data_IF_333022238886
#
_entry.id   IF_333022238886
#
_cell.length_a   1.000
_cell.length_b   1.000
_cell.length_c   1.000
_cell.angle_alpha   90.00
_cell.angle_beta   90.00
_cell.angle_gamma   90.00
#
_symmetry.space_group_name_H-M   'P 1'
#
loop_
_entity.id
_entity.type
_entity.pdbx_description
1 polymer ?
#
# COMPACT_ATOMS: atom_id res chain seq x y z
N UNK A 1 99.38 -9.09 -9.67
CA UNK A 1 98.83 -8.27 -9.70
C UNK A 1 98.08 -7.93 -11.09
N UNK A 2 97.00 -7.30 -10.66
CA UNK A 2 95.89 -6.53 -11.98
C UNK A 2 95.23 -7.79 -13.35
N UNK A 3 94.22 -7.85 -13.15
CA UNK A 3 92.87 -6.99 -13.92
C UNK A 3 92.34 -7.79 -15.33
N UNK A 4 91.55 -8.02 -14.61
CA UNK A 4 89.73 -7.65 -15.04
C UNK A 4 89.79 -7.67 -16.62
N UNK A 5 88.87 -8.25 -17.39
CA UNK A 5 87.98 -8.12 -18.70
C UNK A 5 86.84 -8.94 -18.45
N UNK A 6 85.81 -8.39 -18.30
CA UNK A 6 84.48 -7.94 -19.02
C UNK A 6 83.69 -8.85 -19.94
N UNK A 7 82.57 -9.80 -19.90
CA UNK A 7 82.15 -9.62 -21.10
C UNK A 7 80.25 -9.59 -20.69
N UNK A 8 79.89 -9.30 -21.70
CA UNK A 8 77.94 -8.73 -21.16
C UNK A 8 76.96 -9.76 -21.50
N UNK A 9 75.93 -10.05 -20.57
CA UNK A 9 75.05 -11.08 -20.68
C UNK A 9 74.07 -10.47 -20.88
N UNK A 10 72.72 -10.36 -22.19
CA UNK A 10 71.96 -9.22 -22.11
C UNK A 10 70.47 -9.65 -21.74
N UNK A 11 70.19 -9.16 -20.98
CA UNK A 11 68.48 -9.40 -20.33
C UNK A 11 67.56 -8.84 -20.87
N UNK A 12 67.24 -9.95 -21.74
CA UNK A 12 65.41 -10.18 -22.41
C UNK A 12 64.32 -9.61 -21.44
N UNK A 13 63.88 -8.67 -21.81
CA UNK A 13 63.00 -8.05 -21.16
C UNK A 13 61.34 -8.68 -21.91
N UNK A 14 60.88 -9.33 -20.82
CA UNK A 14 60.09 -10.37 -21.23
C UNK A 14 58.50 -8.70 -21.23
N UNK A 15 58.29 -8.69 -21.61
CA UNK A 15 56.65 -7.58 -20.83
C UNK A 15 55.53 -8.55 -21.28
N UNK A 16 55.38 -8.94 -20.26
CA UNK A 16 53.83 -9.77 -19.95
C UNK A 16 52.74 -8.47 -20.23
N UNK A 17 51.88 -8.46 -21.13
CA UNK A 17 50.16 -7.46 -20.67
C UNK A 17 50.14 -8.42 -19.73
N UNK A 18 49.72 -8.10 -18.13
CA UNK A 18 48.46 -8.44 -17.44
C UNK A 18 47.79 -7.20 -17.31
N UNK A 19 46.69 -8.58 -18.28
CA UNK A 19 45.37 -7.70 -18.45
C UNK A 19 44.77 -8.07 -17.29
N UNK A 20 44.79 -6.63 -16.37
CA UNK A 20 44.05 -6.75 -14.88
C UNK A 20 42.15 -6.78 -15.71
N UNK A 21 41.75 -7.58 -15.29
CA UNK A 21 40.52 -7.63 -14.97
C UNK A 21 39.97 -6.45 -14.13
N UNK A 22 39.30 -5.63 -14.22
CA UNK A 22 39.06 -4.55 -13.67
C UNK A 22 37.56 -5.56 -12.83
N UNK A 23 37.72 -5.57 -11.77
CA UNK A 23 36.38 -6.13 -11.23
C UNK A 23 35.74 -4.59 -11.23
N UNK A 24 34.41 -4.93 -12.10
CA UNK A 24 33.57 -4.17 -11.71
C UNK A 24 32.68 -4.06 -10.70
N UNK A 25 33.24 -3.82 -9.70
CA UNK A 25 32.84 -3.28 -8.39
C UNK A 25 31.14 -3.00 -8.82
N UNK A 26 30.49 -4.09 -8.83
CA UNK A 26 29.47 -3.89 -9.17
C UNK A 26 28.41 -3.41 -7.93
N UNK A 27 28.45 -2.21 -7.40
CA UNK A 27 27.78 -1.78 -6.45
C UNK A 27 26.23 -2.44 -6.15
N UNK A 28 26.27 -3.35 -4.91
CA UNK A 28 24.94 -4.18 -4.57
C UNK A 28 23.77 -3.27 -4.89
N UNK A 29 23.10 -4.04 -5.74
CA UNK A 29 21.98 -2.40 -6.01
C UNK A 29 21.08 -2.93 -4.64
N UNK A 30 20.79 -1.88 -4.52
CA UNK A 30 20.20 -1.81 -2.95
C UNK A 30 18.50 -2.04 -3.29
N UNK A 31 18.01 -3.24 -2.57
CA UNK A 31 16.54 -3.74 -3.09
C UNK A 31 16.16 -3.04 -1.92
N UNK A 32 15.07 -2.68 -2.12
CA UNK A 32 13.77 -2.08 -1.19
C UNK A 32 12.55 -3.20 -1.14
N UNK A 33 12.03 -3.20 0.29
CA UNK A 33 11.07 -4.24 0.71
C UNK A 33 9.93 -3.22 1.43
N UNK A 34 9.17 -3.32 1.53
CA UNK A 34 7.87 -2.79 1.93
C UNK A 34 6.85 -3.67 2.54
N UNK A 35 6.18 -3.95 3.33
CA UNK A 35 5.04 -4.84 4.11
C UNK A 35 3.39 -3.67 4.02
N UNK A 36 2.65 -4.25 3.30
CA UNK A 36 1.28 -3.56 3.72
C UNK A 36 0.28 -4.82 4.41
N UNK A 37 -0.20 -4.83 5.23
CA UNK A 37 -1.35 -5.16 5.54
C UNK A 37 -2.67 -4.62 5.75
N UNK A 38 -3.24 -4.75 4.68
CA UNK A 38 -4.64 -4.25 4.73
C UNK A 38 -5.45 -5.09 5.47
N UNK A 39 -6.72 -4.53 6.56
CA UNK A 39 -7.82 -5.04 6.80
C UNK A 39 -8.90 -3.85 6.50
N UNK A 40 -9.93 -4.51 5.46
CA UNK A 40 -11.00 -3.79 4.81
C UNK A 40 -12.62 -4.23 5.28
N UNK A 41 -12.92 -3.13 5.51
CA UNK A 41 -14.43 -3.44 5.57
C UNK A 41 -15.32 -2.67 4.74
N UNK A 42 -16.45 -3.47 4.13
CA UNK A 42 -16.51 -2.20 3.30
C UNK A 42 -18.71 -2.77 3.80
N UNK A 43 -19.53 -1.97 4.08
CA UNK A 43 -21.10 -2.04 4.31
C UNK A 43 -21.88 -1.24 2.82
N UNK A 44 -22.65 -1.70 2.20
CA UNK A 44 -23.38 -1.57 1.11
C UNK A 44 -24.65 -1.62 1.48
N UNK A 45 -25.83 -1.19 0.68
CA UNK A 45 -27.18 -1.21 0.31
C UNK A 45 -27.64 -2.38 0.73
N UNK A 46 -28.65 -2.44 1.67
CA UNK A 46 -28.76 -4.01 2.63
C UNK A 46 -27.89 -4.77 3.29
N UNK A 47 -26.88 -3.81 4.03
CA UNK A 47 -26.13 -4.05 4.53
C UNK A 47 -25.17 -5.52 4.90
N UNK A 48 -24.98 -5.98 3.38
CA UNK A 48 -24.05 -6.79 2.86
C UNK A 48 -22.77 -6.48 3.14
N UNK A 49 -22.49 -6.26 4.96
CA UNK A 49 -20.70 -6.33 5.12
C UNK A 49 -20.05 -7.05 4.77
N UNK A 50 -18.75 -6.89 3.70
CA UNK A 50 -17.92 -7.51 3.11
C UNK A 50 -16.24 -7.29 4.43
N UNK A 51 -15.92 -7.90 5.15
CA UNK A 51 -14.79 -7.98 5.93
C UNK A 51 -13.53 -8.93 4.99
N UNK A 52 -12.58 -8.59 4.83
CA UNK A 52 -11.48 -8.85 4.00
C UNK A 52 -9.79 -8.32 4.70
N UNK A 53 -8.82 -9.32 4.81
CA UNK A 53 -7.67 -9.00 5.39
C UNK A 53 -6.83 -9.27 4.06
N UNK A 54 -5.58 -8.82 3.62
CA UNK A 54 -5.19 -8.76 2.72
C UNK A 54 -3.54 -8.27 3.15
N UNK A 55 -2.39 -9.24 3.30
CA UNK A 55 -1.06 -8.73 3.03
C UNK A 55 -0.36 -8.82 1.53
N UNK A 56 0.24 -8.14 1.36
CA UNK A 56 1.41 -7.97 0.84
C UNK A 56 2.53 -7.68 0.72
N UNK A 57 3.87 -8.08 0.10
CA UNK A 57 5.70 -7.81 0.71
C UNK A 57 6.02 -7.34 -0.22
N UNK A 58 5.80 -6.26 -0.61
CA UNK A 58 6.88 -5.45 -1.95
C UNK A 58 8.27 -5.67 -1.76
N UNK A 59 9.44 -5.93 -3.08
CA UNK A 59 10.57 -5.78 -3.13
C UNK A 59 9.84 -4.53 -4.43
N UNK A 60 11.19 -3.89 -4.52
CA UNK A 60 11.49 -3.20 -5.61
C UNK A 60 12.98 -3.61 -6.00
N UNK A 61 13.46 -3.39 -7.22
CA UNK A 61 15.10 -4.02 -7.39
C UNK A 61 15.61 -2.96 -7.80
N UNK A 62 14.62 -1.63 -8.39
CA UNK A 62 15.94 -0.16 -8.38
C UNK A 62 14.68 0.54 -7.81
N UNK A 63 15.69 1.84 -6.85
CA UNK A 63 15.25 1.97 -5.80
C UNK A 63 14.69 1.89 -4.53
N UNK A 64 13.65 3.45 -3.85
CA UNK A 64 13.43 2.95 -2.46
C UNK A 64 11.70 2.58 -2.76
N UNK A 65 11.35 1.78 -1.50
CA UNK A 65 9.84 2.28 -1.69
C UNK A 65 9.38 3.37 -1.88
N UNK A 66 8.50 3.76 -2.46
CA UNK A 66 7.92 4.93 -3.39
C UNK A 66 6.42 4.58 -3.18
N UNK A 67 5.65 6.14 -3.10
CA UNK A 67 3.76 5.94 -3.30
C UNK A 67 3.32 4.83 -4.24
N UNK A 68 4.54 4.68 -5.26
CA UNK A 68 3.61 3.74 -6.30
C UNK A 68 3.35 2.15 -5.94
N UNK A 69 4.99 1.56 -6.09
CA UNK A 69 5.21 0.48 -5.05
C UNK A 69 4.31 0.31 -3.82
N UNK A 70 3.87 1.09 -3.08
CA UNK A 70 2.88 1.10 -1.74
C UNK A 70 0.81 0.78 -2.42
N UNK A 71 0.89 1.64 -3.53
CA UNK A 71 -0.20 1.45 -4.46
C UNK A 71 -0.36 0.32 -5.09
N UNK A 72 0.63 -0.21 -5.42
CA UNK A 72 0.35 -1.91 -6.18
C UNK A 72 0.15 -2.80 -5.09
N UNK A 73 0.85 -2.02 -4.27
CA UNK A 73 0.67 -3.48 -2.51
C UNK A 73 -1.06 -2.98 -1.96
N UNK A 74 -1.60 -2.48 -2.69
CA UNK A 74 -2.95 -2.08 -2.27
C UNK A 74 -3.40 -0.39 -1.55
N UNK A 75 -2.17 0.09 -0.84
CA UNK A 75 -2.97 1.06 -0.66
C UNK A 75 -3.13 2.26 -1.04
N UNK A 76 -4.04 2.11 -1.20
CA UNK A 76 -5.08 3.43 -2.03
C UNK A 76 -4.53 5.08 -1.71
N UNK A 77 -4.21 5.62 -2.78
CA UNK A 77 -3.44 7.11 -2.77
C UNK A 77 -5.03 7.50 -2.10
N UNK A 78 -4.34 8.76 -1.65
CA UNK A 78 -5.61 9.48 -0.82
C UNK A 78 -4.94 11.17 -0.94
N UNK A 79 -5.54 12.17 -1.37
CA UNK A 79 -4.76 13.19 -1.45
C UNK A 79 -4.73 13.85 -0.41
N UNK A 80 -4.66 15.07 -0.45
CA UNK A 80 -4.47 15.74 0.77
C UNK A 80 -5.44 16.33 1.11
N UNK A 81 -5.13 16.03 3.11
CA UNK A 81 -6.50 16.80 3.44
C UNK A 81 -7.35 18.24 2.91
N UNK A 82 -8.61 18.50 2.75
CA UNK A 82 -9.20 19.88 1.79
C UNK A 82 -9.41 19.27 0.13
N UNK A 83 -8.27 18.38 -0.37
CA UNK A 83 -8.17 18.52 -1.72
C UNK A 83 -9.21 17.18 -2.11
N UNK A 84 -9.25 17.61 -3.34
CA UNK A 84 -10.16 16.82 -4.46
C UNK A 84 -9.04 16.42 -5.44
N UNK A 85 -9.01 15.16 -6.35
CA UNK A 85 -8.38 14.61 -7.39
C UNK A 85 -9.29 13.69 -7.89
N UNK A 86 -9.63 13.88 -9.70
CA UNK A 86 -10.13 12.88 -10.26
C UNK A 86 -9.35 11.42 -10.08
N UNK A 87 -10.42 10.32 -10.40
CA UNK A 87 -9.51 9.70 -9.90
C UNK A 87 -8.23 8.82 -10.83
N UNK A 88 -8.71 9.09 -12.26
CA UNK A 88 -8.35 8.92 -13.26
C UNK A 88 -6.58 9.13 -13.17
N UNK A 89 -6.48 10.75 -12.94
CA UNK A 89 -5.13 11.33 -12.22
C UNK A 89 -4.16 10.41 -11.13
N UNK A 90 -5.06 9.64 -10.42
CA UNK A 90 -4.35 9.22 -9.40
C UNK A 90 -4.17 7.61 -9.99
N UNK A 91 -4.06 7.48 -11.16
CA UNK A 91 -3.63 6.10 -11.84
C UNK A 91 -2.05 6.51 -12.22
N UNK A 92 -1.06 5.83 -11.86
CA UNK A 92 0.06 6.01 -11.84
C UNK A 92 0.25 5.03 -12.91
N UNK A 93 1.32 5.11 -14.37
CA UNK A 93 1.71 4.13 -15.33
C UNK A 93 1.95 3.04 -14.44
N UNK A 94 2.12 1.70 -14.11
CA UNK A 94 2.33 0.55 -13.25
C UNK A 94 4.30 0.61 -13.79
N UNK A 95 4.70 0.22 -12.60
CA UNK A 95 5.95 -0.07 -12.63
C UNK A 95 6.21 -1.80 -11.80
N UNK A 96 7.37 -2.16 -12.58
CA UNK A 96 7.42 -3.56 -12.57
C UNK A 96 7.62 -3.89 -10.92
N UNK A 97 6.93 -4.86 -9.96
CA UNK A 97 7.30 -5.44 -8.83
C UNK A 97 7.12 -6.73 -8.27
N UNK A 98 8.11 -6.93 -6.94
CA UNK A 98 8.21 -8.65 -6.80
C UNK A 98 7.49 -8.81 -5.60
N UNK A 99 6.86 -9.67 -5.56
CA UNK A 99 5.80 -10.00 -3.70
C UNK A 99 6.88 -11.45 -3.20
N UNK A 100 7.43 -10.55 -2.45
CA UNK A 100 8.17 -11.83 -1.39
C UNK A 100 7.00 -12.94 -1.05
N UNK A 101 7.52 -14.45 -0.74
CA UNK A 101 7.04 -15.00 -0.18
C UNK A 101 7.33 -15.00 1.24
N UNK A 102 6.69 -14.67 2.38
CA UNK A 102 7.07 -14.62 3.59
C UNK A 102 6.32 -15.71 4.51
N UNK A 103 6.05 -16.86 4.15
CA UNK A 103 5.79 -18.64 5.06
C UNK A 103 4.00 -17.48 4.99
N UNK A 104 4.03 -18.39 6.29
CA UNK A 104 2.82 -17.91 7.11
C UNK A 104 2.28 -17.12 7.38
N UNK A 105 1.16 -16.36 7.40
CA UNK A 105 0.76 -15.00 8.10
C UNK A 105 -0.52 -15.35 8.49
N UNK A 106 -0.54 -14.68 9.44
CA UNK A 106 -2.01 -14.94 10.44
C UNK A 106 -2.36 -13.69 11.55
N UNK A 107 -3.66 -13.54 11.38
CA UNK A 107 -4.08 -12.13 12.04
C UNK A 107 -5.03 -12.40 12.79
N UNK A 108 -4.99 -11.80 14.36
CA UNK A 108 -5.61 -12.20 15.29
C UNK A 108 -6.70 -10.80 15.72
N UNK A 109 -7.35 -10.70 16.00
CA UNK A 109 -8.66 -9.75 16.60
C UNK A 109 -9.36 -9.87 17.35
N UNK A 110 -9.60 -9.30 18.73
CA UNK A 110 -10.83 -9.80 19.72
C UNK A 110 -10.82 -11.40 20.26
N UNK A 111 -9.53 -12.27 20.34
CA UNK A 111 -9.35 -13.39 20.08
C UNK A 111 -9.80 -14.06 19.11
N UNK A 112 -10.16 -13.94 18.01
CA UNK A 112 -10.32 -14.62 16.53
C UNK A 112 -9.27 -14.80 15.71
N UNK A 113 -8.67 -15.99 15.59
CA UNK A 113 -7.21 -15.90 14.62
C UNK A 113 -7.87 -16.08 13.25
N UNK A 114 -7.28 -16.01 12.44
CA UNK A 114 -7.18 -16.03 11.35
C UNK A 114 -6.04 -16.52 10.23
N UNK A 115 -6.39 -17.39 9.93
CA UNK A 115 -4.70 -17.69 8.78
C UNK A 115 -5.17 -17.26 7.85
N UNK A 116 -4.37 -16.46 6.68
CA UNK A 116 -3.92 -15.81 5.55
C UNK A 116 -3.71 -17.00 4.37
N UNK A 117 -4.38 -17.03 3.58
CA UNK A 117 -3.73 -18.01 2.20
C UNK A 117 -2.98 -17.29 1.07
N UNK A 118 -2.20 -18.10 1.31
CA UNK A 118 -1.34 -17.64 -0.08
C UNK A 118 -2.19 -17.84 -1.01
N UNK A 119 -1.58 -17.03 -2.46
CA UNK A 119 -2.03 -16.70 -3.63
C UNK A 119 -0.74 -16.41 -4.55
N UNK A 120 -0.16 -17.41 -5.55
CA UNK A 120 0.54 -16.88 -6.63
C UNK A 120 -0.22 -16.41 -7.72
N UNK A 121 0.65 -14.62 -8.10
CA UNK A 121 -0.12 -13.90 -8.76
C UNK A 121 0.55 -14.24 -9.92
N UNK A 122 0.40 -14.63 -11.33
CA UNK A 122 0.80 -14.88 -12.39
C UNK A 122 1.36 -14.15 -13.40
N UNK A 123 2.35 -13.62 -13.87
CA UNK A 123 3.01 -12.33 -14.57
C UNK A 123 3.04 -12.69 -15.95
N UNK A 124 2.13 -12.27 -16.71
CA UNK A 124 2.44 -12.50 -17.89
C UNK A 124 3.04 -11.46 -18.70
N UNK A 125 3.10 -10.13 -18.07
CA UNK A 125 3.54 -8.89 -19.11
C UNK A 125 4.98 -8.60 -18.09
N UNK A 126 5.81 -9.02 -16.84
CA UNK A 126 6.85 -8.72 -16.12
C UNK A 126 6.62 -7.66 -15.26
N UNK A 127 5.41 -7.39 -14.47
CA UNK A 127 4.81 -5.86 -14.03
C UNK A 127 4.78 -6.40 -12.18
N UNK A 128 3.91 -7.53 -12.55
CA UNK A 128 3.71 -8.09 -11.27
C UNK A 128 3.92 -9.25 -10.73
N UNK A 129 4.60 -9.91 -9.98
CA UNK A 129 4.68 -11.11 -9.92
C UNK A 129 5.15 -11.61 -8.23
N UNK A 130 4.76 -12.67 -8.29
CA UNK A 130 4.53 -13.66 -6.11
C UNK A 130 3.99 -13.55 -5.77
N UNK A 131 3.75 -13.70 -4.67
CA UNK A 131 2.90 -13.68 -3.62
C UNK A 131 1.42 -12.88 -2.55
N UNK A 132 0.56 -13.20 -2.74
CA UNK A 132 -0.54 -12.01 -1.94
C UNK A 132 -1.30 -13.20 -0.99
N UNK A 133 -1.63 -12.51 -0.13
CA UNK A 133 -2.21 -13.58 1.43
C UNK A 133 -3.02 -12.90 1.49
N UNK A 134 -4.41 -13.59 1.40
CA UNK A 134 -5.36 -13.13 1.74
C UNK A 134 -6.75 -13.73 2.18
N UNK A 135 -7.64 -13.67 3.61
CA UNK A 135 -8.50 -14.32 4.32
C UNK A 135 -9.58 -13.32 4.18
N UNK A 136 -10.96 -13.63 4.20
CA UNK A 136 -12.03 -13.54 4.72
C UNK A 136 -12.27 -13.27 6.60
N UNK A 137 -12.87 -12.27 6.68
CA UNK A 137 -13.44 -11.93 8.24
C UNK A 137 -14.29 -11.79 8.26
N UNK A 138 -15.38 -12.51 9.33
CA UNK A 138 -16.56 -12.65 9.52
C UNK A 138 -16.89 -10.84 9.63
N UNK A 139 -18.29 -10.85 9.43
CA UNK A 139 -18.69 -9.25 9.19
C UNK A 139 -19.08 -9.10 10.26
N UNK A 140 -19.26 -9.60 11.78
CA UNK A 140 -19.81 -9.85 13.16
C UNK A 140 -18.61 -9.49 14.04
N UNK A 141 -17.03 -10.27 13.63
CA UNK A 141 -15.96 -9.78 14.20
C UNK A 141 -15.64 -8.54 14.58
N UNK A 142 -15.25 -8.30 15.72
CA UNK A 142 -14.55 -7.39 16.38
C UNK A 142 -13.29 -6.84 15.94
N UNK A 143 -13.60 -5.45 15.29
CA UNK A 143 -11.85 -5.15 15.64
C UNK A 143 -11.70 -4.05 15.54
N UNK A 144 -10.88 -4.47 16.96
CA UNK A 144 -10.47 -3.19 17.80
C UNK A 144 -8.70 -3.25 18.55
N UNK A 145 -8.36 -4.11 18.17
CA UNK A 145 -7.46 -4.18 18.33
C UNK A 145 -6.80 -5.86 17.59
N UNK A 146 -6.00 -5.42 16.49
CA UNK A 146 -5.41 -6.52 15.52
C UNK A 146 -4.41 -6.52 15.65
N UNK A 147 -3.71 -7.85 15.54
CA UNK A 147 -2.26 -8.55 15.73
C UNK A 147 -1.91 -9.10 14.56
N UNK A 148 -1.19 -8.87 14.06
CA UNK A 148 -0.89 -9.27 12.43
C UNK A 148 0.55 -10.16 12.91
N UNK A 149 0.88 -11.28 12.56
CA UNK A 149 1.83 -12.12 12.68
C UNK A 149 2.25 -13.03 11.83
N UNK A 150 3.98 -12.92 11.05
CA UNK A 150 4.43 -13.48 10.12
C UNK A 150 5.52 -14.57 10.13
N UNK A 151 4.90 -15.71 10.46
CA UNK A 151 6.30 -16.89 11.06
C UNK A 151 7.64 -16.54 10.26
N UNK A 152 7.84 -15.49 9.32
CA UNK A 152 9.08 -15.72 8.22
C UNK A 152 9.16 -16.92 7.06
N UNK A 153 10.06 -16.11 6.47
CA UNK A 153 10.25 -17.24 5.14
C UNK A 153 11.52 -16.63 4.55
N UNK A 154 11.34 -15.97 3.38
CA UNK A 154 12.22 -15.13 2.80
C UNK A 154 12.62 -13.69 3.42
N UNK A 155 12.26 -13.44 4.95
CA UNK A 155 12.07 -12.35 5.49
C UNK A 155 12.08 -12.81 6.85
N UNK A 156 12.76 -11.69 7.93
CA UNK A 156 12.61 -12.47 9.53
C UNK A 156 11.21 -12.27 9.79
N UNK A 157 10.35 -13.14 11.01
CA UNK A 157 9.16 -13.23 11.71
C UNK A 157 8.88 -11.71 12.22
N UNK A 158 8.22 -11.49 12.07
CA UNK A 158 7.72 -10.08 12.52
C UNK A 158 6.19 -10.00 13.20
N UNK A 159 5.99 -9.22 14.24
CA UNK A 159 4.55 -8.62 14.93
C UNK A 159 4.20 -7.60 14.64
N UNK A 160 3.22 -7.45 14.10
CA UNK A 160 2.80 -5.96 14.39
C UNK A 160 0.87 -5.40 14.51
N UNK A 161 1.10 -4.78 15.67
CA UNK A 161 -0.21 -3.97 16.22
C UNK A 161 -0.72 -3.03 16.23
N UNK A 162 -1.96 -2.70 15.87
CA UNK A 162 -2.46 -1.75 15.77
C UNK A 162 -4.19 -1.67 16.63
N UNK A 163 -4.37 -0.71 16.60
CA UNK A 163 -6.08 -0.62 17.11
C UNK A 163 -6.84 0.40 15.67
N UNK A 164 -7.88 -0.33 15.47
CA UNK A 164 -9.06 -0.48 14.11
C UNK A 164 -9.71 1.13 14.47
N UNK A 165 -9.89 1.33 13.32
CA UNK A 165 -10.93 3.17 13.83
C UNK A 165 -12.28 2.94 13.92
N UNK A 166 -12.90 3.78 14.49
CA UNK A 166 -14.02 3.19 14.96
C UNK A 166 -15.10 3.00 13.35
N UNK A 167 -15.86 1.91 13.22
CA UNK A 167 -16.70 1.65 11.61
C UNK A 167 -17.25 3.30 11.56
N UNK A 168 -17.48 3.12 10.10
CA UNK A 168 -18.33 4.27 9.28
C UNK A 168 -19.86 4.03 8.98
N UNK A 169 -20.27 5.04 10.75
CA UNK A 169 -21.33 4.99 10.44
C UNK A 169 -22.08 6.07 10.92
N UNK A 170 -23.19 6.37 10.79
CA UNK A 170 -24.00 7.84 10.29
C UNK A 170 -23.98 8.55 9.27
N UNK A 171 -23.64 8.11 7.78
CA UNK A 171 -23.58 8.50 6.38
C UNK A 171 -24.58 9.35 5.71
N UNK A 172 -24.74 10.17 5.59
CA UNK A 172 -25.87 11.29 4.81
C UNK A 172 -24.69 11.88 3.83
N UNK A 173 -26.02 11.86 2.56
CA UNK A 173 -25.38 12.85 1.87
C UNK A 173 -26.21 13.63 1.04
N UNK A 174 -25.98 14.94 0.86
CA UNK A 174 -27.44 15.91 0.42
C UNK A 174 -26.47 16.99 -0.85
N UNK A 175 -27.60 16.55 -1.86
CA UNK A 175 -27.31 17.78 -2.73
C UNK A 175 -27.29 18.97 -2.51
N UNK A 176 -26.54 20.09 -2.92
CA UNK A 176 -26.94 21.51 -2.49
C UNK A 176 -26.10 22.29 -3.83
N UNK A 177 -26.67 23.85 -3.68
CA UNK A 177 -25.68 24.53 -4.55
C UNK A 177 -24.21 25.03 -4.42
N UNK A 178 -23.73 24.56 -3.38
CA UNK A 178 -22.35 24.48 -3.20
C UNK A 178 -21.38 22.68 -3.50
N UNK A 179 -22.53 21.98 -4.07
CA UNK A 179 -22.28 20.55 -4.25
C UNK A 179 -22.92 19.49 -3.75
N UNK A 180 -22.00 18.37 -2.64
CA UNK A 180 -22.06 17.42 -2.15
C UNK A 180 -22.01 17.60 -0.89
N UNK A 181 -22.92 17.66 0.07
CA UNK A 181 -22.70 17.80 1.45
C UNK A 181 -22.21 16.57 2.58
N UNK A 182 -21.71 16.13 2.99
CA UNK A 182 -21.62 14.41 3.69
C UNK A 182 -21.67 14.84 5.08
N UNK A 183 -22.25 13.92 5.90
CA UNK A 183 -21.93 13.80 7.14
C UNK A 183 -22.12 12.41 7.47
N UNK A 184 -20.89 11.99 8.68
CA UNK A 184 -20.78 11.07 9.09
C UNK A 184 -20.52 10.66 10.89
N UNK A 185 -20.77 9.76 11.48
CA UNK A 185 -20.03 10.05 12.59
C UNK A 185 -18.76 10.37 12.99
N UNK A 186 -18.65 11.29 13.61
CA UNK A 186 -16.67 11.61 13.66
C UNK A 186 -15.82 10.39 14.14
N UNK A 187 -14.66 10.55 13.95
CA UNK A 187 -13.67 9.39 14.81
C UNK A 187 -13.48 9.51 16.15
N UNK A 188 -12.48 9.39 16.72
CA UNK A 188 -11.75 9.00 17.89
C UNK A 188 -10.59 9.79 18.03
N UNK A 189 -10.07 9.78 16.98
CA UNK A 189 -8.08 9.44 16.62
C UNK A 189 -8.21 10.67 15.48
N UNK A 190 -7.67 11.93 15.71
CA UNK A 190 -7.20 12.49 14.65
C UNK A 190 -5.93 12.36 13.51
N UNK A 191 -5.76 11.37 13.65
CA UNK A 191 -4.94 10.54 12.52
C UNK A 191 -5.48 9.95 11.42
N UNK A 192 -6.71 9.92 11.86
CA UNK A 192 -8.05 9.21 11.30
C UNK A 192 -7.97 10.03 10.11
N UNK A 193 -7.99 9.49 8.47
CA UNK A 193 -8.22 10.22 7.22
C UNK A 193 -9.85 10.03 6.62
N UNK A 194 -10.45 10.78 6.39
CA UNK A 194 -12.34 10.46 5.54
C UNK A 194 -11.41 10.47 4.31
N UNK A 195 -11.66 9.77 3.45
CA UNK A 195 -11.89 10.27 2.37
C UNK A 195 -13.10 9.51 1.31
N UNK A 196 -13.35 10.23 0.25
CA UNK A 196 -14.75 9.75 -0.18
C UNK A 196 -14.66 9.48 -2.19
N UNK A 197 -14.73 8.39 -2.41
CA UNK A 197 -15.13 8.01 -3.85
C UNK A 197 -16.48 8.07 -4.41
N UNK A 198 -16.32 9.42 -5.29
CA UNK A 198 -17.75 9.73 -5.78
C UNK A 198 -18.13 9.23 -7.13
N UNK A 199 -19.03 8.50 -7.59
CA UNK A 199 -19.21 8.30 -8.65
C UNK A 199 -20.42 8.81 -9.31
N UNK A 200 -20.47 9.67 -10.32
CA UNK A 200 -21.89 10.24 -10.47
C UNK A 200 -21.87 9.71 -12.37
N UNK A 201 -23.04 9.52 -12.66
CA UNK A 201 -23.51 8.95 -14.20
C UNK A 201 -22.82 10.42 -15.06
N UNK A 202 -22.12 9.77 -16.33
CA UNK A 202 -21.78 10.73 -17.12
C UNK A 202 -20.78 11.72 -16.88
N UNK A 203 -20.17 11.67 -15.39
CA UNK A 203 -18.90 12.15 -14.82
C UNK A 203 -17.84 11.25 -14.68
N UNK A 204 -16.30 11.88 -14.63
CA UNK A 204 -14.95 11.08 -14.18
C UNK A 204 -15.09 11.08 -12.32
N UNK A 205 -15.19 10.01 -12.48
CA UNK A 205 -15.08 9.57 -10.64
C UNK A 205 -14.17 10.62 -9.98
N UNK A 206 -14.41 10.99 -9.03
CA UNK A 206 -13.72 12.00 -8.30
C UNK A 206 -13.49 11.36 -6.60
N UNK A 207 -11.94 11.60 -6.38
CA UNK A 207 -11.85 11.55 -4.69
C UNK A 207 -11.55 12.48 -4.11
N UNK A 208 -12.08 12.74 -3.19
CA UNK A 208 -12.36 14.04 -2.02
C UNK A 208 -11.25 13.45 -0.69
N UNK A 209 -10.65 14.04 0.00
CA UNK A 209 -10.01 13.39 1.20
C UNK A 209 -10.77 15.14 2.51
N UNK A 210 -10.76 14.56 3.35
CA UNK A 210 -11.53 15.02 4.50
C UNK A 210 -10.79 14.59 6.00
N UNK A 211 -10.49 15.75 6.88
CA UNK A 211 -10.36 14.95 8.35
C UNK A 211 -11.76 14.34 9.09
N UNK A 212 -10.96 13.16 9.72
CA UNK A 212 -12.96 13.02 10.50
C UNK A 212 -13.12 13.76 11.14
N UNK A 213 -13.64 15.01 11.17
CA UNK A 213 -14.25 16.18 11.77
C UNK A 213 -15.94 15.62 11.77
N UNK A 214 -16.43 14.56 10.98
CA UNK A 214 -17.77 14.15 10.84
C UNK A 214 -18.52 14.75 9.80
N UNK A 215 -18.44 15.72 8.89
CA UNK A 215 -18.50 16.44 7.53
C UNK A 215 -17.26 16.53 6.63
N UNK A 216 -18.19 16.52 5.42
CA UNK A 216 -17.18 17.08 4.40
C UNK A 216 -17.81 17.81 3.19
N UNK A 217 -17.71 18.98 2.41
CA UNK A 217 -18.26 18.74 0.84
C UNK A 217 -17.24 18.61 -0.12
N UNK A 218 -17.98 17.67 -1.25
CA UNK A 218 -17.41 17.28 -2.21
C UNK A 218 -18.09 18.81 -3.54
N UNK A 219 -17.28 19.11 -3.71
CA UNK A 219 -17.56 21.10 -4.59
C UNK A 219 -18.21 20.44 -5.95
N UNK A 220 -19.20 21.67 -6.19
CA UNK A 220 -19.78 21.59 -7.30
C UNK A 220 -19.33 21.50 -8.50
N UNK A 221 -17.67 21.31 -8.93
CA UNK A 221 -16.99 21.36 -9.74
C UNK A 221 -16.99 19.93 -10.15
N UNK A 222 -16.99 19.88 -9.04
CA UNK A 222 -17.01 17.44 -9.45
C UNK A 222 -18.46 16.92 -9.60
N UNK A 223 -19.82 17.36 -8.78
CA UNK A 223 -20.81 17.01 -8.61
C UNK A 223 -21.80 18.21 -7.92
N UNK A 224 -22.98 18.18 -8.92
CA UNK A 224 -24.26 19.15 -8.91
C UNK A 224 -25.25 18.91 -8.48
N UNK A 225 -25.72 19.91 -8.46
CA UNK A 225 -27.22 18.91 -7.42
C UNK A 225 -28.16 18.77 -7.99
N UNK A 226 -27.79 18.40 -9.88
CA UNK A 226 -29.06 17.49 -10.46
C UNK A 226 -28.40 16.01 -10.33
N UNK A 227 -26.88 16.04 -9.65
CA UNK A 227 -26.26 14.58 -10.77
C UNK A 227 -26.92 13.35 -9.76
N UNK A 228 -26.68 12.43 -9.74
CA UNK A 228 -27.12 10.87 -9.42
C UNK A 228 -25.83 9.94 -9.53
N UNK A 229 -26.26 9.39 -8.66
CA UNK A 229 -25.10 8.54 -8.59
C UNK A 229 -24.48 7.95 -6.68
N UNK A 230 -23.33 7.18 -7.24
CA UNK A 230 -23.50 6.49 -5.56
C UNK A 230 -21.71 7.13 -5.15
N UNK A 231 -21.75 6.85 -3.62
CA UNK A 231 -20.40 7.30 -3.15
C UNK A 231 -19.75 6.41 -2.60
N UNK A 232 -18.42 5.98 -2.16
CA UNK A 232 -18.51 5.23 -0.98
C UNK A 232 -17.19 5.89 -0.21
N UNK A 233 -17.60 5.89 1.52
CA UNK A 233 -16.76 7.15 1.97
C UNK A 233 -16.26 5.87 3.19
N UNK A 234 -15.22 6.14 2.74
CA UNK A 234 -13.32 5.43 3.37
C UNK A 234 -13.28 6.35 4.88
N UNK A 235 -12.73 5.59 5.79
CA UNK A 235 -12.14 5.89 7.07
C UNK A 235 -11.02 5.17 7.13
N UNK A 236 -9.93 5.87 6.42
CA UNK A 236 -8.65 5.13 7.25
C UNK A 236 -7.44 5.38 8.58
N UNK A 237 -6.89 4.10 8.87
CA UNK A 237 -6.15 4.42 9.82
C UNK A 237 -4.63 3.47 9.23
N UNK A 238 -3.68 4.71 9.22
CA UNK A 238 -2.53 3.52 8.88
C UNK A 238 -1.72 3.69 10.63
N UNK A 239 -1.36 2.75 10.74
CA UNK A 239 -0.37 2.41 11.76
C UNK A 239 1.52 1.59 11.42
N UNK A 240 1.86 2.83 11.21
CA UNK A 240 3.37 2.32 10.58
C UNK A 240 3.78 1.69 11.74
N UNK A 241 4.99 0.10 11.34
CA UNK A 241 5.76 -0.53 11.94
C UNK A 241 7.09 -1.21 11.75
N UNK A 242 7.64 -1.36 12.44
CA UNK A 242 9.05 -1.88 11.77
C UNK A 242 9.51 -3.18 12.13
N UNK A 243 10.44 -3.66 11.54
CA UNK A 243 10.88 -4.70 10.90
C UNK A 243 11.99 -5.00 10.89
N UNK A 244 13.13 -6.39 11.12
CA UNK A 244 14.28 -6.67 9.69
C UNK A 244 13.72 -7.41 8.85
N UNK A 245 14.53 -6.57 7.89
CA UNK A 245 14.34 -6.61 5.76
C UNK A 245 13.40 -5.38 5.79
N UNK A 246 12.51 -4.78 6.09
CA UNK A 246 11.86 -4.49 6.03
C UNK A 246 11.98 -2.82 5.88
N UNK A 247 11.83 -2.29 4.95
CA UNK A 247 12.75 -0.79 4.79
C UNK A 247 11.42 0.10 5.21
N UNK A 248 9.77 -0.06 4.94
CA UNK A 248 8.56 0.70 5.55
C UNK A 248 7.24 -0.58 5.30
N UNK A 249 7.21 -0.35 6.93
CA UNK A 249 5.69 -1.26 6.95
C UNK A 249 4.46 -0.96 7.76
N UNK A 250 3.15 -1.17 7.14
CA UNK A 250 2.21 -0.51 7.83
C UNK A 250 0.99 -1.35 7.81
N UNK A 251 0.68 -1.02 9.15
CA UNK A 251 -0.85 -2.12 9.20
C UNK A 251 -2.13 -0.94 8.80
N UNK A 252 -2.75 -1.20 7.80
CA UNK A 252 -4.17 -0.57 7.52
C UNK A 252 -5.33 -0.76 7.64
N UNK A 253 -5.95 0.02 7.94
CA UNK A 253 -7.61 -0.05 8.11
C UNK A 253 -8.44 0.64 7.20
N UNK A 254 -9.36 0.36 6.55
CA UNK A 254 -9.77 0.64 5.51
C UNK A 254 -11.36 0.40 5.83
N UNK A 255 -12.03 1.46 6.56
CA UNK A 255 -13.51 1.14 6.78
C UNK A 255 -14.58 1.94 5.80
N UNK A 256 -15.01 1.47 5.35
CA UNK A 256 -16.34 2.00 4.05
C UNK A 256 -17.60 1.52 4.46
N UNK A 257 -18.03 2.96 3.73
CA UNK A 257 -19.55 2.35 3.54
C UNK A 257 -20.27 3.30 2.22
N UNK A 258 -21.17 2.63 1.34
CA UNK A 258 -21.53 3.09 -0.01
C UNK A 258 -22.87 3.58 0.26
N UNK A 259 -23.27 4.62 -0.08
CA UNK A 259 -24.95 4.93 -0.53
C UNK A 259 -24.66 5.63 -1.61
N UNK A 260 -26.25 5.26 -1.91
CA UNK A 260 -26.53 6.71 -3.23
C UNK A 260 -26.78 8.19 -2.67
N UNK A 261 -27.23 8.73 -3.80
CA UNK A 261 -27.16 10.00 -3.46
C UNK A 261 -28.45 10.65 -5.09
N UNK A 262 -29.08 11.50 -4.76
CA UNK A 262 -29.79 12.35 -5.97
C UNK A 262 -30.68 11.76 -6.19
N UNK A 263 -31.71 11.43 -5.02
CA UNK A 263 -33.33 11.04 -5.51
C UNK A 263 -33.87 11.92 -5.11
#
# INVERSE_FOLDING_TARGET
>A
MRSALLAPAALLALAGCSVGSADVDTEPTAQSTAAIVVVERTAGPGDLARSEVIARFVRTSRGGVDEQALRIAGARAVPAVGVCASLDEMDAAPRPVELADVGSVTVESAGARVALVPRQVPDPVGMISGVIYSAPISADQALTRTDVRVSGGELDGVTATATAPREMTGVTADTTARGLELGWDAGDDARDVVFVDVSARGRVGVRCAFADGGRGVVPAAWVTANDVGTLTLHRVRRAPFQARGLDAAELRFDFARTIPFGL
#
